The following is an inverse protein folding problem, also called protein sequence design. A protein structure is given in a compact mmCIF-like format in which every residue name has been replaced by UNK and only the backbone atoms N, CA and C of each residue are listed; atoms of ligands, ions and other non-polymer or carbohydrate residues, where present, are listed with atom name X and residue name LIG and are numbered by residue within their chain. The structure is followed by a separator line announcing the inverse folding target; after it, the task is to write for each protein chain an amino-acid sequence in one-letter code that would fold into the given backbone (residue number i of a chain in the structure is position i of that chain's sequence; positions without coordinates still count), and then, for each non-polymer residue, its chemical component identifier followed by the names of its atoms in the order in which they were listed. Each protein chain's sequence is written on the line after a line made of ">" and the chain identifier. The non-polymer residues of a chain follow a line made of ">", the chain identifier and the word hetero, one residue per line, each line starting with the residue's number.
data_IF_796174198391
#
_entry.id   IF_796174198391
#
_cell.length_a   1.000
_cell.length_b   1.000
_cell.length_c   1.000
_cell.angle_alpha   90.00
_cell.angle_beta   90.00
_cell.angle_gamma   90.00
#
_symmetry.space_group_name_H-M   'P 1'
#
loop_
_entity.id
_entity.type
_entity.pdbx_description
1 polymer ?
#
# COMPACT_ATOMS: atom_id res chain seq x y z
N UNK A 1 -6.17 39.56 -17.81
CA UNK A 1 -6.80 40.18 -16.63
C UNK A 1 -6.36 39.13 -15.33
N UNK A 2 -5.50 39.37 -14.21
CA UNK A 2 -5.07 38.53 -13.54
C UNK A 2 -6.17 37.95 -12.92
N UNK A 3 -5.83 36.78 -12.47
CA UNK A 3 -6.68 35.81 -11.84
C UNK A 3 -6.87 36.08 -10.57
N UNK A 4 -7.96 36.63 -10.02
CA UNK A 4 -7.80 37.04 -8.41
C UNK A 4 -8.25 36.09 -7.61
N UNK A 5 -8.96 34.73 -8.05
CA UNK A 5 -9.25 34.01 -7.34
C UNK A 5 -8.10 32.85 -6.98
N UNK A 6 -7.21 32.74 -7.57
CA UNK A 6 -5.82 31.87 -7.41
C UNK A 6 -5.04 32.46 -6.46
N UNK A 7 -4.71 33.88 -6.48
CA UNK A 7 -4.06 34.65 -5.62
C UNK A 7 -4.27 34.81 -4.27
N UNK A 8 -5.52 34.75 -3.97
CA UNK A 8 -6.03 34.46 -2.51
C UNK A 8 -6.17 33.65 -2.01
N UNK A 9 -6.35 31.90 -2.74
CA UNK A 9 -6.11 30.59 -2.40
C UNK A 9 -4.38 30.71 -1.89
N UNK A 10 -3.65 31.34 -2.94
CA UNK A 10 -2.11 31.17 -2.04
C UNK A 10 -1.81 31.79 -0.84
N UNK A 11 -2.50 33.26 -0.35
CA UNK A 11 -2.26 33.58 0.49
C UNK A 11 -2.69 33.18 1.99
N UNK A 12 -3.73 32.28 1.47
CA UNK A 12 -4.28 31.85 2.38
C UNK A 12 -3.48 30.17 2.84
N UNK A 13 -3.00 29.33 2.30
CA UNK A 13 -1.84 28.35 1.95
C UNK A 13 -0.71 29.08 3.38
N UNK A 14 -0.31 30.40 2.75
CA UNK A 14 1.10 30.71 2.96
C UNK A 14 0.98 30.83 4.62
N UNK A 15 -0.65 31.38 5.01
CA UNK A 15 -1.45 32.23 6.40
C UNK A 15 -1.30 31.05 7.25
N UNK A 16 -2.12 29.83 6.79
CA UNK A 16 -2.22 28.58 7.57
C UNK A 16 -0.68 28.13 7.87
N UNK A 17 0.04 27.49 7.29
CA UNK A 17 1.61 26.81 7.07
C UNK A 17 2.27 27.58 8.35
N UNK A 18 1.67 28.96 8.38
CA UNK A 18 2.82 29.62 9.53
C UNK A 18 2.03 29.31 10.76
N UNK A 19 1.37 29.22 11.12
CA UNK A 19 0.48 28.73 12.64
C UNK A 19 1.08 27.76 13.21
N UNK A 20 1.16 27.70 14.24
CA UNK A 20 2.04 26.64 15.11
C UNK A 20 1.28 25.04 15.31
N UNK A 21 0.05 25.20 15.42
CA UNK A 21 -1.15 24.13 15.04
C UNK A 21 -0.91 23.72 13.90
N UNK A 22 -0.36 24.11 12.85
CA UNK A 22 0.41 23.20 11.68
C UNK A 22 1.70 23.42 11.52
N UNK A 23 2.26 23.52 12.42
CA UNK A 23 3.98 23.10 11.79
C UNK A 23 4.34 22.15 12.19
N UNK A 24 3.68 20.48 12.83
CA UNK A 24 4.08 19.20 12.24
C UNK A 24 3.23 18.32 12.12
N UNK A 25 2.26 18.86 10.98
CA UNK A 25 1.40 18.37 10.33
C UNK A 25 1.84 17.08 9.07
N UNK A 26 2.25 16.19 8.96
CA UNK A 26 3.21 15.04 8.78
C UNK A 26 1.94 15.42 7.32
N UNK A 27 2.40 15.72 5.94
CA UNK A 27 1.69 15.66 4.74
C UNK A 27 1.49 14.03 4.63
N UNK A 28 -0.21 14.07 4.55
CA UNK A 28 -0.97 13.23 3.86
C UNK A 28 -0.65 12.74 2.97
N UNK A 29 0.47 11.75 3.03
CA UNK A 29 1.21 10.50 2.02
C UNK A 29 -0.11 9.84 1.45
N UNK A 30 -0.54 10.10 0.36
CA UNK A 30 -1.85 9.22 0.09
C UNK A 30 -1.00 7.60 -0.01
N UNK A 31 -2.19 6.45 0.70
CA UNK A 31 -1.49 5.23 0.52
C UNK A 31 -1.40 4.62 -0.48
N UNK A 32 -0.07 4.47 -0.77
CA UNK A 32 0.09 3.56 -2.67
C UNK A 32 -0.51 2.33 -2.32
N UNK A 33 -1.79 2.15 -3.06
CA UNK A 33 -2.75 1.37 -3.57
C UNK A 33 -2.05 0.16 -4.41
N UNK A 34 -1.29 0.82 -5.73
CA UNK A 34 -0.61 -0.10 -6.52
C UNK A 34 0.27 -1.73 -5.94
N UNK A 35 0.36 -1.38 -4.60
CA UNK A 35 0.74 -3.07 -4.35
C UNK A 35 -0.64 -3.80 -3.30
N UNK A 36 -1.67 -3.63 -3.16
CA UNK A 36 -2.99 -4.33 -2.55
C UNK A 36 -3.77 -4.72 -3.53
N UNK A 37 -3.74 -5.82 -3.15
CA UNK A 37 -5.09 -6.77 -3.81
C UNK A 37 -6.21 -6.59 -3.50
N UNK A 38 -7.04 -6.25 -4.52
CA UNK A 38 -8.43 -6.34 -4.06
C UNK A 38 -9.18 -7.30 -3.49
N UNK A 39 -9.84 -7.20 -2.46
CA UNK A 39 -10.75 -7.83 -2.12
C UNK A 39 -11.50 -8.43 -3.11
N UNK A 40 -11.25 -9.87 -3.17
CA UNK A 40 -12.11 -11.38 -4.18
C UNK A 40 -12.47 -12.48 -3.50
N UNK A 41 -13.09 -12.67 -4.72
CA UNK A 41 -13.56 -14.13 -4.17
C UNK A 41 -13.21 -15.20 -5.37
N UNK A 42 -13.15 -16.23 -4.06
CA UNK A 42 -11.82 -17.66 -5.04
C UNK A 42 -13.24 -18.52 -5.57
N UNK A 43 -13.09 -19.74 -5.75
CA UNK A 43 -13.42 -20.96 -5.63
C UNK A 43 -13.24 -21.68 -4.38
N UNK A 44 -14.77 -21.91 -3.77
CA UNK A 44 -14.87 -22.46 -2.52
C UNK A 44 -13.83 -23.78 -2.64
N UNK A 45 -14.06 -24.71 -3.36
CA UNK A 45 -12.70 -25.95 -3.07
C UNK A 45 -11.39 -25.54 -3.68
N UNK A 46 -11.02 -24.69 -4.32
CA UNK A 46 -9.93 -23.87 -4.18
C UNK A 46 -9.54 -23.82 -2.94
N UNK A 47 -10.15 -22.92 -2.03
CA UNK A 47 -9.76 -21.72 -0.98
C UNK A 47 -9.64 -23.20 0.60
N UNK A 48 -10.53 -24.23 0.47
CA UNK A 48 -10.08 -24.98 1.24
C UNK A 48 -9.25 -25.77 0.81
N UNK A 49 -8.55 -26.25 0.17
CA UNK A 49 -7.29 -26.94 -0.37
C UNK A 49 -6.15 -25.71 0.10
N UNK A 50 -6.11 -24.40 -0.27
CA UNK A 50 -5.21 -23.69 -0.01
C UNK A 50 -4.91 -23.27 1.93
N UNK A 51 -6.15 -23.99 2.34
CA UNK A 51 -5.92 -23.49 3.83
C UNK A 51 -5.69 -24.68 4.20
N UNK A 52 -6.06 -25.99 3.93
CA UNK A 52 -5.63 -26.97 4.66
C UNK A 52 -4.37 -27.33 4.44
N UNK A 53 -3.51 -26.67 2.96
CA UNK A 53 -2.05 -27.04 2.70
C UNK A 53 -1.35 -25.70 3.67
N UNK A 54 -1.90 -25.04 3.82
CA UNK A 54 -0.97 -23.72 4.99
C UNK A 54 -1.09 -24.36 5.98
N UNK A 55 -2.44 -25.33 6.55
CA UNK A 55 -2.17 -25.73 8.11
C UNK A 55 -1.45 -26.65 7.81
N UNK A 56 -1.16 -27.89 6.94
CA UNK A 56 -0.04 -29.12 6.81
C UNK A 56 1.66 -28.44 7.02
N UNK A 57 1.41 -27.77 6.31
CA UNK A 57 2.83 -26.83 6.28
C UNK A 57 3.20 -25.49 7.77
N UNK A 58 2.35 -25.61 7.89
CA UNK A 58 2.37 -24.40 9.24
C UNK A 58 2.56 -23.03 8.94
N UNK A 59 2.06 -22.92 7.80
CA UNK A 59 1.95 -21.25 7.28
C UNK A 59 1.05 -20.62 7.20
N UNK A 60 1.55 -19.01 7.34
CA UNK A 60 0.50 -18.22 6.92
C UNK A 60 -0.22 -18.44 5.68
N UNK A 61 -1.60 -17.92 5.25
CA UNK A 61 -2.14 -17.81 3.95
C UNK A 61 -1.48 -16.82 3.31
N UNK A 62 -0.71 -16.00 4.04
CA UNK A 62 -0.13 -14.89 3.15
C UNK A 62 1.53 -15.32 2.62
N UNK A 63 2.14 -16.19 3.60
CA UNK A 63 3.28 -17.29 3.29
C UNK A 63 2.83 -18.17 2.21
N UNK A 64 2.31 -18.61 2.18
CA UNK A 64 1.82 -19.77 1.42
C UNK A 64 1.29 -18.76 -0.24
N UNK A 65 0.80 -17.96 -0.38
CA UNK A 65 0.60 -17.16 -1.48
C UNK A 65 1.55 -16.52 -2.35
N UNK A 66 2.67 -15.38 -1.36
CA UNK A 66 3.58 -15.28 -1.41
C UNK A 66 4.53 -16.19 -1.89
N UNK A 67 4.78 -17.56 -1.61
CA UNK A 67 5.28 -18.71 -1.86
C UNK A 67 5.16 -19.32 -3.40
N UNK A 68 3.67 -19.42 -3.63
CA UNK A 68 3.37 -19.82 -4.55
C UNK A 68 3.92 -18.96 -5.97
N UNK A 69 3.29 -18.00 -5.86
CA UNK A 69 3.38 -16.40 -6.43
C UNK A 69 4.48 -16.27 -7.39
N UNK A 70 5.65 -16.29 -5.94
CA UNK A 70 7.24 -16.11 -6.45
C UNK A 70 7.61 -17.17 -6.67
N UNK A 71 6.86 -18.42 -6.68
CA UNK A 71 7.60 -19.33 -7.85
C UNK A 71 7.05 -19.68 -9.59
N UNK A 72 5.69 -18.63 -9.17
CA UNK A 72 5.32 -18.51 -10.45
C UNK A 72 5.54 -17.62 -11.54
N UNK A 73 6.02 -16.98 -10.93
CA UNK A 73 6.68 -15.55 -11.33
C UNK A 73 8.75 -15.38 -11.17
N UNK A 74 9.71 -16.62 -10.78
CA UNK A 74 10.61 -16.45 -10.58
C UNK A 74 10.81 -15.86 -10.07
N UNK A 75 10.37 -14.53 -9.05
CA UNK A 75 10.87 -14.00 -7.74
C UNK A 75 11.39 -14.75 -7.01
N UNK A 76 13.13 -14.47 -6.47
CA UNK A 76 13.58 -14.78 -5.49
C UNK A 76 12.71 -13.94 -3.77
N UNK A 77 11.92 -14.31 -2.94
CA UNK A 77 11.56 -13.55 -1.90
C UNK A 77 12.94 -13.54 -0.97
N UNK A 78 13.92 -14.01 -0.75
CA UNK A 78 14.86 -13.77 0.19
C UNK A 78 15.94 -12.45 -0.32
N UNK A 79 15.69 -12.15 -1.87
CA UNK A 79 16.64 -11.27 -2.19
C UNK A 79 16.04 -9.92 -2.50
N UNK A 80 14.62 -9.75 -1.99
CA UNK A 80 13.95 -8.69 -1.27
C UNK A 80 14.60 -7.61 -0.08
N UNK A 81 15.82 -7.21 -0.83
CA UNK A 81 16.33 -6.00 -0.39
C UNK A 81 15.91 -4.48 -0.80
N UNK A 82 14.37 -4.38 0.42
CA UNK A 82 13.75 -2.70 -0.09
C UNK A 82 14.90 -2.19 -0.15
N UNK A 83 15.79 -1.79 -0.19
CA UNK A 83 16.74 -0.23 -0.03
C UNK A 83 15.84 0.26 -1.10
N UNK A 84 14.62 1.06 -0.59
CA UNK A 84 13.80 2.18 -1.23
C UNK A 84 14.14 3.25 -0.65
N UNK A 85 14.80 4.00 -1.48
CA UNK A 85 15.42 5.58 -0.58
C UNK A 85 14.22 6.59 -0.51
#
# INVERSE_FOLDING_TARGET
>A
MPNIDKQKTNITKNLINKTSSFSDVKEFKKLDNSTFMPRMKCNARVVMAFRNEAKIKKWQLTTLMNEILAERYSIDLENNNYEDD
#
